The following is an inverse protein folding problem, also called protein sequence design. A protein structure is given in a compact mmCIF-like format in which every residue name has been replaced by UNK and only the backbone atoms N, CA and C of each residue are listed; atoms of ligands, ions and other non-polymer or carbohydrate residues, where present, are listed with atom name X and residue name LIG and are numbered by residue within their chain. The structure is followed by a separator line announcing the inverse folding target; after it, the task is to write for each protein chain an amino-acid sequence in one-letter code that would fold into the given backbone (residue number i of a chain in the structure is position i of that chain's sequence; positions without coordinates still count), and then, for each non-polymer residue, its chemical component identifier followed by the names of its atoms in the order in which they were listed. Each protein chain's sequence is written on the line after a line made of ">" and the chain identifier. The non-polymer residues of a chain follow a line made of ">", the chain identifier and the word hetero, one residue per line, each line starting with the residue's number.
data_IF_808851404309
#
_entry.id   IF_808851404309
#
_cell.length_a   1.000
_cell.length_b   1.000
_cell.length_c   1.000
_cell.angle_alpha   90.00
_cell.angle_beta   90.00
_cell.angle_gamma   90.00
#
_symmetry.space_group_name_H-M   'P 1'
#
loop_
_entity.id
_entity.type
_entity.pdbx_description
1 polymer ?
#
# COMPACT_ATOMS: atom_id res chain seq x y z
N UNK A 1 18.16 7.31 5.37
CA UNK A 1 16.33 7.56 5.98
C UNK A 1 15.90 5.92 6.55
N UNK A 2 15.80 5.43 7.56
CA UNK A 2 15.61 4.50 8.16
C UNK A 2 14.25 3.52 7.24
N UNK A 3 14.55 2.29 7.40
CA UNK A 3 13.18 1.63 6.44
C UNK A 3 11.86 1.37 7.19
N UNK A 4 12.13 1.45 9.40
CA UNK A 4 10.94 1.67 9.52
C UNK A 4 10.15 2.79 9.68
N UNK A 5 10.88 4.40 8.93
CA UNK A 5 10.36 5.64 8.55
C UNK A 5 9.84 5.81 7.46
N UNK A 6 10.15 5.08 6.35
CA UNK A 6 9.75 4.30 5.09
C UNK A 6 8.17 3.99 5.33
N UNK A 7 8.33 3.32 6.12
CA UNK A 7 6.99 2.25 6.43
C UNK A 7 5.73 3.43 7.08
N UNK A 8 6.44 4.04 8.20
CA UNK A 8 5.73 5.16 8.52
C UNK A 8 4.83 6.14 7.12
N UNK A 9 6.08 6.42 6.63
CA UNK A 9 5.23 7.44 5.69
C UNK A 9 4.42 7.12 4.95
N UNK A 10 4.74 5.69 4.06
CA UNK A 10 3.91 5.12 2.98
C UNK A 10 2.45 4.90 4.21
N UNK A 11 2.55 4.41 5.01
CA UNK A 11 1.39 4.11 5.53
C UNK A 11 0.38 5.93 5.94
N UNK A 12 0.92 6.65 6.31
CA UNK A 12 0.46 8.04 6.62
C UNK A 12 -0.13 8.25 5.01
N UNK A 13 0.77 8.46 3.91
CA UNK A 13 0.44 8.53 2.97
C UNK A 13 -0.62 7.96 2.18
N UNK A 14 -1.10 6.68 2.56
CA UNK A 14 -1.90 5.53 2.16
C UNK A 14 -3.19 6.00 3.19
N UNK A 15 -3.13 6.98 4.28
CA UNK A 15 -4.24 7.04 5.39
C UNK A 15 -4.62 8.66 4.78
N UNK A 16 -3.87 9.39 4.36
CA UNK A 16 -4.09 10.65 3.95
C UNK A 16 -4.89 10.76 2.71
N UNK A 17 -4.44 9.85 1.71
CA UNK A 17 -5.30 9.39 0.40
C UNK A 17 -6.65 9.04 0.85
N UNK A 18 -6.71 7.91 1.62
CA UNK A 18 -7.81 7.24 1.49
C UNK A 18 -8.98 8.49 2.19
N UNK A 19 -8.47 9.73 2.98
CA UNK A 19 -9.68 10.39 3.52
C UNK A 19 -9.34 10.88 2.35
N UNK A 20 -8.95 11.74 1.51
CA UNK A 20 -9.55 12.48 0.54
C UNK A 20 -10.54 11.89 -0.33
N UNK A 21 -10.08 10.29 -0.61
CA UNK A 21 -10.97 9.59 -1.43
C UNK A 21 -12.79 9.48 -0.73
N UNK A 22 -12.36 9.48 0.44
CA UNK A 22 -13.91 9.14 1.54
C UNK A 22 -14.47 10.54 1.35
N UNK A 23 -13.99 11.58 1.22
CA UNK A 23 -14.48 12.79 0.98
C UNK A 23 -15.36 13.21 -0.23
N UNK A 24 -14.40 12.90 -1.77
CA UNK A 24 -14.71 13.13 -2.46
C UNK A 24 -16.02 12.08 -2.66
N UNK A 25 -16.31 10.58 -2.40
CA UNK A 25 -17.20 10.01 -2.62
C UNK A 25 -18.57 10.43 -1.76
N UNK A 26 -18.19 11.06 -0.85
CA UNK A 26 -19.64 11.69 -0.17
C UNK A 26 -20.03 12.70 -0.78
N UNK A 27 -19.35 13.68 -1.82
CA UNK A 27 -20.18 14.73 -2.52
C UNK A 27 -20.59 13.88 -3.84
N UNK A 28 -20.05 12.53 -4.48
CA UNK A 28 -20.70 12.32 -5.52
C UNK A 28 -22.34 11.82 -4.92
N UNK A 29 -23.46 12.33 -5.58
CA UNK A 29 -24.76 12.04 -4.62
C UNK A 29 -25.37 11.81 -6.28
N UNK A 30 -25.18 12.28 -7.36
CA UNK A 30 -25.99 11.99 -8.38
C UNK A 30 -25.80 10.97 -8.96
N UNK A 31 -26.83 10.32 -9.45
CA UNK A 31 -26.54 9.23 -10.37
C UNK A 31 -25.87 9.12 -11.61
N UNK A 32 -25.49 10.85 -12.10
CA UNK A 32 -24.77 11.23 -13.08
C UNK A 32 -22.91 10.86 -12.74
N UNK A 33 -23.07 11.02 -11.42
CA UNK A 33 -22.03 10.76 -10.53
C UNK A 33 -21.13 8.61 -10.26
N UNK A 34 -22.42 8.28 -10.95
CA UNK A 34 -22.21 6.83 -10.62
C UNK A 34 -20.63 6.51 -10.97
N UNK A 35 -20.38 6.50 -12.17
CA UNK A 35 -19.57 5.61 -12.51
C UNK A 35 -18.17 6.28 -12.17
N UNK A 36 -18.26 7.48 -12.07
CA UNK A 36 -16.58 8.04 -11.08
C UNK A 36 -16.76 7.90 -9.62
N UNK A 37 -17.56 7.15 -8.76
CA UNK A 37 -17.61 7.17 -7.31
C UNK A 37 -17.42 5.92 -7.24
N UNK A 38 -18.01 4.68 -8.22
CA UNK A 38 -17.13 3.05 -8.78
C UNK A 38 -15.84 3.43 -8.08
N UNK A 39 -14.93 3.87 -9.11
CA UNK A 39 -13.66 4.16 -9.70
C UNK A 39 -12.96 4.50 -8.71
N UNK A 40 -13.15 5.79 -7.58
CA UNK A 40 -12.73 5.93 -6.48
C UNK A 40 -13.01 5.62 -5.06
N UNK A 41 -14.10 4.56 -5.39
CA UNK A 41 -14.58 3.33 -4.23
C UNK A 41 -13.64 2.07 -4.38
N UNK A 42 -13.33 1.88 -5.62
CA UNK A 42 -12.53 0.75 -6.11
C UNK A 42 -11.29 1.36 -5.06
N UNK A 43 -10.56 2.30 -5.67
CA UNK A 43 -9.32 2.92 -5.24
C UNK A 43 -8.94 3.17 -3.86
N UNK A 44 -10.13 3.52 -3.21
CA UNK A 44 -9.84 3.70 -1.91
C UNK A 44 -10.15 2.65 -0.76
N UNK A 45 -10.81 0.88 -1.78
CA UNK A 45 -10.39 -0.02 -1.02
C UNK A 45 -9.56 -0.67 -0.91
N UNK A 46 -8.43 -0.46 -2.08
CA UNK A 46 -6.71 -1.04 -2.42
C UNK A 46 -6.13 0.19 -0.84
N UNK A 47 -6.32 1.66 -0.28
CA UNK A 47 -6.01 2.37 0.55
C UNK A 47 -5.87 1.52 2.10
N UNK A 48 -7.09 1.07 1.33
CA UNK A 48 -7.69 -0.12 3.21
C UNK A 48 -6.49 -0.54 3.57
N UNK A 49 -6.83 -1.44 1.94
CA UNK A 49 -5.37 -2.62 2.45
C UNK A 49 -4.26 -2.69 2.55
N UNK A 50 -3.70 -1.59 1.75
CA UNK A 50 -2.27 -1.19 1.87
C UNK A 50 -1.93 -0.25 3.45
N UNK A 51 -2.82 0.45 3.74
CA UNK A 51 -2.98 1.13 4.80
C UNK A 51 -2.27 0.11 5.90
N UNK A 52 -3.37 -0.95 6.26
CA UNK A 52 -2.95 -2.18 7.23
C UNK A 52 -2.57 -3.06 7.14
N UNK A 53 -1.81 -3.55 6.07
CA UNK A 53 -0.10 -3.88 5.26
C UNK A 53 0.76 -3.34 5.68
N UNK A 54 1.05 -2.03 5.36
CA UNK A 54 2.15 -1.23 6.11
C UNK A 54 1.88 -1.22 7.76
N UNK A 55 0.86 -0.89 8.54
CA UNK A 55 0.96 -1.22 9.82
C UNK A 55 1.33 -3.09 10.47
N UNK A 56 1.14 -3.40 9.65
CA UNK A 56 0.85 -5.25 10.32
C UNK A 56 2.56 -5.66 10.20
N UNK A 57 3.32 -4.81 8.66
CA UNK A 57 4.87 -4.68 8.84
C UNK A 57 5.83 -3.96 9.66
N UNK A 58 4.71 -2.77 10.56
CA UNK A 58 5.35 -2.11 11.34
C UNK A 58 5.26 -2.97 12.60
N UNK A 59 3.85 -3.55 12.89
CA UNK A 59 4.22 -4.50 14.50
C UNK A 59 5.14 -5.52 14.19
N UNK A 60 5.55 -6.49 13.28
CA UNK A 60 6.16 -7.92 12.73
C UNK A 60 7.24 -7.23 13.36
N UNK A 61 7.90 -5.49 12.52
CA UNK A 61 9.51 -5.08 12.34
C UNK A 61 9.72 -4.84 14.49
N UNK A 62 8.53 -4.27 15.23
CA UNK A 62 8.91 -3.88 16.66
C UNK A 62 8.99 -5.41 17.42
N UNK A 63 7.93 -6.47 17.30
CA UNK A 63 7.73 -7.82 17.84
C UNK A 63 8.80 -8.34 17.51
N UNK A 64 9.37 -8.53 16.45
CA UNK A 64 10.83 -9.28 16.19
C UNK A 64 12.24 -8.53 17.00
N UNK A 65 11.97 -7.04 16.87
CA UNK A 65 13.53 -7.10 17.54
C UNK A 65 12.85 -6.75 19.15
N UNK A 66 11.73 -7.37 19.80
CA UNK A 66 11.84 -7.47 21.30
C UNK A 66 12.25 -8.95 21.43
N UNK A 67 11.92 -10.08 20.25
CA UNK A 67 12.03 -11.39 20.76
C UNK A 67 13.74 -11.61 20.19
N UNK A 68 14.45 -10.97 19.49
CA UNK A 68 16.13 -10.51 19.13
C UNK A 68 16.54 -10.61 20.39
N UNK A 69 16.04 -9.08 21.05
CA UNK A 69 16.60 -8.60 21.88
C UNK A 69 16.60 -9.33 23.56
N UNK A 70 15.19 -9.84 23.44
CA UNK A 70 15.65 -11.20 24.88
C UNK A 70 15.84 -12.37 24.81
N UNK A 71 16.53 -12.94 23.13
CA UNK A 71 16.90 -14.08 23.29
C UNK A 71 18.37 -14.22 22.55
N UNK A 72 18.84 -13.33 22.17
CA UNK A 72 20.44 -13.33 21.21
C UNK A 72 21.76 -12.45 22.14
N UNK A 73 21.07 -10.87 22.61
CA UNK A 73 21.75 -10.16 23.09
C UNK A 73 22.81 -10.67 25.14
N UNK A 74 21.62 -11.63 25.62
CA UNK A 74 22.56 -12.22 26.61
C UNK A 74 23.29 -13.46 26.45
N UNK A 75 22.74 -14.24 25.31
CA UNK A 75 23.31 -15.35 25.28
C UNK A 75 24.57 -16.16 24.33
N UNK A 76 24.67 -14.63 23.58
CA UNK A 76 26.04 -15.44 22.14
C UNK A 76 26.81 -13.93 21.80
N UNK A 77 27.19 -13.38 22.83
CA UNK A 77 28.32 -12.39 23.01
C UNK A 77 29.76 -12.35 21.38
N UNK A 78 29.81 -13.71 21.45
CA UNK A 78 30.78 -13.63 20.42
C UNK A 78 30.58 -13.54 18.90
N UNK A 79 29.16 -13.87 18.50
CA UNK A 79 28.32 -13.61 17.02
C UNK A 79 28.53 -12.34 16.41
N UNK A 80 29.74 -11.87 16.28
CA UNK A 80 29.66 -10.28 16.04
C UNK A 80 28.98 -10.08 14.88
N UNK A 81 28.60 -10.97 13.60
CA UNK A 81 28.00 -10.75 12.66
C UNK A 81 26.25 -10.82 12.49
N UNK A 82 26.03 -11.07 14.15
CA UNK A 82 24.58 -11.71 14.33
C UNK A 82 24.20 -10.09 14.97
N UNK A 83 25.32 -9.69 15.98
CA UNK A 83 25.21 -8.12 16.43
C UNK A 83 25.63 -7.36 15.88
N UNK A 84 26.11 -7.42 14.46
CA UNK A 84 26.02 -6.26 13.89
C UNK A 84 25.04 -5.90 12.81
N UNK A 85 23.81 -7.31 12.73
CA UNK A 85 22.86 -7.45 12.03
C UNK A 85 21.50 -7.06 12.42
N UNK A 86 21.68 -6.94 14.14
CA UNK A 86 20.67 -6.46 15.03
C UNK A 86 20.73 -4.96 15.16
N UNK A 87 22.08 -4.77 15.66
CA UNK A 87 22.13 -3.60 15.29
C UNK A 87 21.48 -2.64 14.73
N UNK A 88 21.58 -3.28 12.81
CA UNK A 88 21.31 -2.40 12.05
C UNK A 88 19.60 -2.80 12.17
N UNK A 89 19.07 -3.52 12.46
CA UNK A 89 17.72 -3.98 12.29
C UNK A 89 17.57 -3.02 13.53
N UNK A 90 17.86 -2.69 14.65
CA UNK A 90 17.53 -1.75 15.46
C UNK A 90 17.97 0.21 15.25
N UNK A 91 18.94 -0.04 14.19
CA UNK A 91 18.98 1.50 13.55
C UNK A 91 17.58 1.56 12.51
N UNK A 92 16.78 0.74 12.01
CA UNK A 92 15.98 0.69 11.54
C UNK A 92 16.37 0.29 9.80
N UNK A 93 17.53 -0.11 9.82
CA UNK A 93 18.43 0.13 8.26
C UNK A 93 17.98 -1.23 7.80
N UNK A 94 17.79 -2.35 8.16
CA UNK A 94 16.64 -3.14 7.19
C UNK A 94 15.83 -3.83 8.52
N UNK A 95 15.05 -4.48 7.09
CA UNK A 95 13.20 -5.20 7.62
C UNK A 95 13.64 -6.17 7.70
N UNK A 96 13.43 -7.08 8.96
CA UNK A 96 14.22 -8.18 9.32
C UNK A 96 14.15 -9.12 8.04
N UNK A 97 15.66 -9.64 8.39
CA UNK A 97 16.33 -11.03 7.12
C UNK A 97 15.39 -11.84 7.16
N UNK A 98 14.89 -12.18 6.07
CA UNK A 98 14.09 -13.67 6.13
C UNK A 98 15.30 -15.13 5.77
N UNK A 99 15.35 -15.57 6.16
CA UNK A 99 16.10 -16.93 5.94
C UNK A 99 15.47 -17.83 4.71
N UNK A 100 15.96 -18.02 3.54
CA UNK A 100 15.22 -18.74 2.48
C UNK A 100 14.87 -20.12 3.07
N UNK A 101 13.72 -20.58 2.72
CA UNK A 101 13.18 -21.92 3.54
C UNK A 101 13.30 -22.66 1.53
N UNK A 102 13.99 -23.71 1.81
CA UNK A 102 14.26 -24.71 1.16
C UNK A 102 12.05 -24.85 0.11
N UNK A 103 12.67 -25.18 -1.06
CA UNK A 103 10.95 -25.06 -1.79
C UNK A 103 10.38 -26.34 -1.21
N UNK A 104 8.94 -26.53 -0.67
CA UNK A 104 7.77 -27.35 -0.95
C UNK A 104 7.00 -26.53 -1.37
N UNK A 105 6.99 -27.55 -2.63
CA UNK A 105 5.74 -27.54 -3.98
C UNK A 105 4.38 -28.75 -3.14
N UNK A 106 3.11 -27.80 -3.06
CA UNK A 106 2.00 -28.53 -3.57
C UNK A 106 0.52 -27.58 -3.73
N UNK A 107 0.02 -27.68 -5.15
CA UNK A 107 -1.20 -28.07 -5.22
C UNK A 107 -1.70 -28.50 -4.41
N UNK A 108 -3.26 -28.00 -4.40
CA UNK A 108 -4.61 -27.61 -4.85
C UNK A 108 -5.79 -27.06 -4.10
N UNK A 109 -6.73 -26.21 -4.99
CA UNK A 109 -8.22 -26.10 -4.20
C UNK A 109 -8.79 -25.84 -3.07
N UNK A 110 -9.50 -24.66 -2.50
CA UNK A 110 -11.21 -25.43 -2.39
C UNK A 110 -12.08 -23.79 -2.20
N UNK A 111 -12.68 -23.00 -2.71
CA UNK A 111 -14.07 -22.56 -2.61
C UNK A 111 -14.92 -22.48 -1.57
N UNK A 112 -15.04 -21.13 -1.36
CA UNK A 112 -15.95 -20.50 -0.63
C UNK A 112 -16.26 -19.39 -1.02
N UNK A 113 -17.71 -19.15 -1.49
CA UNK A 113 -17.71 -17.78 -2.11
C UNK A 113 -18.26 -16.57 -0.98
N UNK A 114 -16.78 -15.70 -0.75
CA UNK A 114 -17.10 -14.56 0.37
C UNK A 114 -17.58 -12.96 0.13
N UNK A 115 -17.66 -12.01 0.13
CA UNK A 115 -17.85 -10.75 0.07
C UNK A 115 -17.38 -10.24 -1.59
N UNK A 116 -16.44 -11.16 -1.78
CA UNK A 116 -15.12 -11.00 -3.05
C UNK A 116 -15.88 -10.42 -3.95
N UNK A 117 -16.96 -11.52 -4.34
CA UNK A 117 -17.75 -11.57 -5.59
C UNK A 117 -18.30 -9.33 -5.86
N UNK A 118 -18.56 -9.02 -4.86
CA UNK A 118 -18.96 -7.61 -5.09
C UNK A 118 -18.02 -6.55 -5.56
N UNK A 119 -16.79 -7.03 -4.60
CA UNK A 119 -15.41 -6.16 -5.02
C UNK A 119 -14.90 -6.68 -6.68
N UNK A 120 -14.63 -7.81 -6.82
CA UNK A 120 -14.72 -8.41 -8.49
C UNK A 120 -15.38 -7.90 -9.50
N UNK A 121 -16.78 -7.87 -9.16
CA UNK A 121 -18.11 -7.04 -10.09
C UNK A 121 -17.09 -5.89 -10.31
N UNK A 122 -16.87 -5.16 -8.84
CA UNK A 122 -16.64 -3.84 -9.12
C UNK A 122 -15.11 -3.06 -9.80
N UNK A 123 -14.11 -4.74 -9.81
CA UNK A 123 -13.03 -4.89 -10.31
C UNK A 123 -12.91 -4.99 -11.74
N UNK A 124 -14.06 -5.60 -12.36
CA UNK A 124 -13.94 -6.38 -13.26
C UNK A 124 -15.05 -5.26 -14.76
N UNK A 125 -15.57 -4.26 -14.42
CA UNK A 125 -16.17 -3.35 -15.20
C UNK A 125 -15.49 -2.16 -15.60
N UNK A 126 -15.40 -2.32 -16.96
CA UNK A 126 -14.63 -1.45 -17.84
C UNK A 126 -15.76 0.04 -17.68
N UNK A 127 -15.12 1.17 -17.42
CA UNK A 127 -15.71 2.61 -17.44
C UNK A 127 -16.36 2.90 -18.97
N UNK A 128 -17.18 2.68 -19.30
CA UNK A 128 -17.92 2.85 -20.57
C UNK A 128 -18.48 4.76 -20.89
N UNK A 129 -18.67 5.23 -19.80
CA UNK A 129 -18.97 6.37 -20.04
C UNK A 129 -19.15 8.06 -19.07
N UNK A 130 -17.69 8.45 -18.95
CA UNK A 130 -17.46 9.43 -18.23
C UNK A 130 -18.70 10.54 -18.59
N UNK A 131 -19.50 10.98 -17.61
CA UNK A 131 -20.32 11.81 -17.47
C UNK A 131 -19.27 12.73 -16.38
N UNK A 132 -19.35 14.06 -16.50
CA UNK A 132 -18.55 14.47 -15.18
C UNK A 132 -19.51 15.34 -14.11
N UNK A 133 -19.12 14.96 -13.03
CA UNK A 133 -19.61 15.80 -11.97
C UNK A 133 -20.13 16.62 -12.28
N UNK A 134 -21.21 17.17 -11.48
CA UNK A 134 -21.62 18.98 -11.39
C UNK A 134 -20.90 20.02 -10.81
N UNK A 135 -19.73 19.56 -9.85
CA UNK A 135 -19.03 20.70 -9.32
C UNK A 135 -17.36 19.65 -9.26
N UNK A 136 -16.69 20.25 -10.95
CA UNK A 136 -15.92 19.79 -11.97
C UNK A 136 -14.56 20.11 -11.28
N UNK A 137 -14.41 21.44 -10.60
CA UNK A 137 -13.45 22.37 -9.66
C UNK A 137 -13.23 21.34 -8.99
N UNK A 138 -13.93 21.23 -8.07
CA UNK A 138 -14.13 20.76 -6.15
C UNK A 138 -13.28 19.39 -6.61
N UNK A 139 -13.96 18.66 -7.10
CA UNK A 139 -13.54 17.22 -7.25
C UNK A 139 -12.41 17.29 -8.48
N UNK A 140 -11.73 17.93 -9.16
CA UNK A 140 -10.72 17.84 -9.56
C UNK A 140 -9.45 18.36 -8.41
N UNK A 141 -9.44 19.28 -7.69
CA UNK A 141 -8.47 19.54 -6.97
C UNK A 141 -8.78 18.39 -5.70
N UNK A 142 -9.01 18.00 -5.49
CA UNK A 142 -9.76 16.92 -4.50
C UNK A 142 -8.24 15.51 -5.29
N UNK A 143 -9.21 15.10 -6.57
CA UNK A 143 -7.68 14.38 -7.60
C UNK A 143 -6.75 14.59 -7.62
N UNK A 144 -6.34 16.03 -7.85
CA UNK A 144 -5.18 16.44 -7.65
C UNK A 144 -4.14 16.13 -6.42
N UNK A 145 -5.30 16.30 -5.33
CA UNK A 145 -4.37 15.89 -4.09
C UNK A 145 -3.65 14.44 -3.80
N UNK A 146 -5.03 13.64 -3.73
CA UNK A 146 -4.82 12.26 -4.18
C UNK A 146 -3.50 11.94 -5.24
N UNK A 147 -3.70 12.20 -6.09
CA UNK A 147 -2.20 12.25 -7.32
C UNK A 147 -1.04 12.22 -6.48
N UNK A 148 -0.94 13.47 -5.69
CA UNK A 148 0.15 14.18 -4.61
C UNK A 148 0.52 12.70 -3.97
N UNK A 149 0.03 12.57 -3.19
CA UNK A 149 0.11 11.54 -1.86
C UNK A 149 0.50 9.77 -3.02
N UNK A 150 0.01 9.80 -4.43
CA UNK A 150 0.31 8.77 -4.75
C UNK A 150 1.61 8.78 -4.91
N UNK A 151 1.73 9.57 -5.76
CA UNK A 151 3.72 10.24 -6.29
C UNK A 151 4.78 9.92 -5.04
N UNK A 152 3.94 10.32 -3.52
CA UNK A 152 4.86 9.93 -2.13
C UNK A 152 4.72 8.19 -1.57
N UNK A 153 3.94 7.84 -2.52
CA UNK A 153 3.96 6.26 -1.98
C UNK A 153 4.54 5.22 -3.26
N UNK A 154 4.97 6.08 -4.25
CA UNK A 154 5.42 5.21 -4.78
C UNK A 154 6.81 5.39 -4.74
N UNK A 155 7.14 6.98 -4.40
CA UNK A 155 9.08 6.63 -3.72
C UNK A 155 9.22 5.93 -2.45
N UNK A 156 7.80 5.72 -1.40
CA UNK A 156 8.27 5.19 -0.43
C UNK A 156 8.61 3.90 -0.70
N UNK A 157 7.28 2.95 -1.39
CA UNK A 157 7.52 1.65 -2.30
C UNK A 157 8.59 1.26 -2.75
N UNK A 158 9.31 2.40 -4.14
CA UNK A 158 10.32 2.22 -4.39
C UNK A 158 11.80 1.90 -3.58
N UNK A 159 11.59 2.65 -2.53
CA UNK A 159 13.13 2.84 -1.77
C UNK A 159 12.67 1.27 -0.87
N UNK A 160 11.15 0.90 -0.27
CA UNK A 160 11.05 0.11 0.52
C UNK A 160 11.83 -1.27 -0.39
N UNK A 161 11.23 -1.49 -1.72
CA UNK A 161 11.48 -2.44 -2.31
C UNK A 161 13.34 -2.65 -2.51
N UNK A 162 14.01 -1.61 -2.61
CA UNK A 162 15.50 -1.37 -3.02
C UNK A 162 15.69 -1.92 -1.74
N UNK A 163 15.34 -1.53 -0.60
CA UNK A 163 16.49 -1.76 0.85
C UNK A 163 16.19 -2.61 1.56
N UNK A 164 14.66 -2.99 1.28
CA UNK A 164 14.24 -4.55 2.28
C UNK A 164 15.10 -5.94 1.45
N UNK A 165 15.40 -6.47 2.65
CA UNK A 165 16.23 -7.78 2.73
C UNK A 165 15.37 -9.16 2.47
N UNK A 166 14.24 -8.74 3.60
CA UNK A 166 13.16 -10.07 3.39
C UNK A 166 12.44 -9.60 2.11
N UNK A 167 12.47 -11.58 1.60
CA UNK A 167 12.38 -11.63 0.34
C UNK A 167 10.23 -10.81 0.07
N UNK A 168 9.62 -11.93 0.98
CA UNK A 168 8.01 -11.02 1.06
C UNK A 168 7.97 -10.06 1.02
N UNK A 169 8.82 -8.82 1.71
CA UNK A 169 8.15 -7.50 1.94
C UNK A 169 8.62 -6.67 0.74
N UNK A 170 10.01 -7.44 -0.14
CA UNK A 170 10.62 -6.77 -1.18
C UNK A 170 9.35 -7.23 -2.29
N UNK A 171 8.68 -8.24 -2.30
CA UNK A 171 7.65 -8.54 -3.39
C UNK A 171 6.70 -7.84 -3.03
N UNK A 172 6.13 -7.81 -1.65
CA UNK A 172 4.95 -6.26 -1.46
C UNK A 172 5.75 -5.23 -2.23
N UNK A 173 6.50 -4.52 -1.45
CA UNK A 173 6.56 -3.45 -1.87
C UNK A 173 6.96 -3.20 -3.71
N UNK A 174 7.35 -3.81 -4.46
CA UNK A 174 6.99 -4.17 -5.76
C UNK A 174 5.60 -3.80 -6.26
N UNK A 175 5.02 -4.90 -5.69
CA UNK A 175 3.21 -5.62 -5.73
C UNK A 175 2.61 -4.13 -5.81
N UNK A 176 2.88 -3.61 -4.63
CA UNK A 176 2.19 -1.79 -4.68
C UNK A 176 2.74 -0.89 -5.47
N UNK A 177 3.99 -0.81 -5.50
CA UNK A 177 4.94 0.01 -6.34
C UNK A 177 4.00 0.06 -7.63
N UNK A 178 3.30 -1.32 -8.12
CA UNK A 178 3.21 -1.42 -9.82
C UNK A 178 1.60 -1.05 -9.19
N UNK A 179 0.88 -1.43 -8.53
CA UNK A 179 -0.53 -1.14 -8.10
C UNK A 179 -0.93 0.75 -7.87
N UNK A 180 0.15 1.26 -7.40
CA UNK A 180 -0.12 3.10 -7.30
C UNK A 180 0.37 3.51 -8.59
N UNK A 181 1.34 2.85 -9.13
CA UNK A 181 1.25 3.35 -10.89
C UNK A 181 0.05 3.70 -11.71
N UNK A 182 -0.17 2.29 -11.57
CA UNK A 182 -1.99 2.12 -12.24
C UNK A 182 -2.96 2.92 -11.65
N UNK A 183 -2.86 2.98 -10.19
CA UNK A 183 -3.78 4.14 -9.52
C UNK A 183 -3.82 5.51 -10.29
N UNK A 184 -2.35 6.12 -9.91
CA UNK A 184 -2.35 7.27 -10.22
C UNK A 184 -2.04 7.86 -12.20
N UNK A 185 -2.32 6.95 -12.64
CA UNK A 185 -2.77 6.64 -13.93
C UNK A 185 -3.92 6.83 -14.76
N UNK A 186 -4.81 6.20 -14.15
CA UNK A 186 -6.51 6.21 -13.73
C UNK A 186 -6.72 7.87 -13.27
N UNK A 187 -6.36 8.16 -12.13
CA UNK A 187 -6.72 9.32 -11.55
C UNK A 187 -6.04 10.95 -12.77
N UNK A 188 -4.96 10.75 -13.71
CA UNK A 188 -4.27 11.50 -14.33
C UNK A 188 -5.29 11.74 -15.62
N UNK A 189 -6.25 10.77 -15.55
CA UNK A 189 -7.01 10.32 -17.02
C UNK A 189 -8.75 11.39 -16.39
N UNK A 190 -8.87 10.72 -14.88
CA UNK A 190 -10.20 11.44 -14.46
C UNK A 190 -10.03 12.97 -14.41
N UNK A 191 -8.69 13.33 -14.07
CA UNK A 191 -8.21 14.69 -13.55
C UNK A 191 -8.20 15.37 -15.60
N UNK A 192 -7.48 14.91 -15.69
CA UNK A 192 -7.46 15.64 -17.48
C UNK A 192 -8.96 15.60 -18.10
N UNK A 193 -10.05 14.93 -18.45
CA UNK A 193 -11.56 14.68 -18.44
C UNK A 193 -11.92 15.67 -17.52
N UNK A 194 -11.93 16.04 -16.27
CA UNK A 194 -12.46 17.16 -15.36
C UNK A 194 -12.37 18.54 -16.36
N UNK A 195 -10.93 18.78 -16.66
CA UNK A 195 -10.47 20.42 -17.36
C UNK A 195 -11.65 20.41 -18.84
N UNK A 196 -12.31 19.19 -19.19
CA UNK A 196 -12.51 19.11 -20.80
C UNK A 196 -14.44 19.81 -20.28
#
# INVERSE_FOLDING_TARGET
>A
MRLIDIIKSAKEAEERALKEYKEVIKELKSPEDAELKRILLRLAVDKIFHKELMEAIERAYKETLKLLRENLEPYYPELRPIRESIAQLDQGLILIPGIPSLLVSSTILGYKIPAEDVLEEILSTKPETFIPPKDREKVREVIERIINYQGKMEEDYERLESLAKHPIIKELARSLLYNEAQHRGILKSISKRLES
#
